data_IF_841068712770
#
_entry.id   IF_841068712770
#
_cell.length_a   1.000
_cell.length_b   1.000
_cell.length_c   1.000
_cell.angle_alpha   90.00
_cell.angle_beta   90.00
_cell.angle_gamma   90.00
#
_symmetry.space_group_name_H-M   'P 1'
#
loop_
_entity.id
_entity.type
_entity.pdbx_description
1 polymer ?
#
# COMPACT_ATOMS: atom_id res chain seq x y z
N UNK A 1 -6.80 -42.28 -67.48
CA UNK A 1 -6.94 -43.35 -67.43
C UNK A 1 -7.73 -43.93 -66.03
N UNK A 2 -8.55 -43.82 -65.75
CA UNK A 2 -9.75 -44.85 -65.23
C UNK A 2 -9.81 -44.14 -63.58
N UNK A 3 -10.63 -43.80 -62.49
CA UNK A 3 -12.19 -44.61 -63.19
C UNK A 3 -13.12 -44.07 -62.08
N UNK A 4 -13.72 -43.21 -62.26
CA UNK A 4 -15.43 -43.99 -61.07
C UNK A 4 -15.04 -44.69 -59.91
N UNK A 5 -15.98 -44.46 -59.06
CA UNK A 5 -17.57 -44.93 -59.11
C UNK A 5 -17.97 -44.13 -57.88
N UNK A 6 -19.04 -43.31 -58.02
CA UNK A 6 -19.91 -43.05 -56.84
C UNK A 6 -20.78 -44.49 -56.36
N UNK A 7 -21.76 -44.37 -55.27
CA UNK A 7 -22.63 -44.91 -54.73
C UNK A 7 -23.28 -44.27 -53.76
N UNK A 8 -24.48 -43.53 -54.33
CA UNK A 8 -25.49 -42.93 -53.37
C UNK A 8 -26.56 -44.20 -53.36
N UNK A 9 -26.96 -44.70 -51.59
CA UNK A 9 -27.86 -45.39 -51.14
C UNK A 9 -28.90 -44.78 -50.36
N UNK A 10 -30.12 -44.12 -50.79
CA UNK A 10 -31.34 -44.66 -50.20
C UNK A 10 -31.65 -44.74 -49.02
N UNK A 11 -32.28 -43.46 -48.33
CA UNK A 11 -33.41 -43.83 -47.24
C UNK A 11 -34.11 -44.74 -47.34
N UNK A 12 -35.05 -45.26 -46.16
CA UNK A 12 -36.36 -45.56 -45.71
C UNK A 12 -35.54 -46.66 -45.13
N UNK A 13 -36.58 -46.55 -43.87
CA UNK A 13 -37.27 -48.01 -43.12
C UNK A 13 -36.54 -48.32 -41.78
N UNK A 14 -36.39 -47.98 -40.55
CA UNK A 14 -37.07 -48.83 -39.57
C UNK A 14 -37.47 -48.29 -38.90
N UNK A 15 -39.20 -48.03 -38.65
CA UNK A 15 -40.02 -48.01 -37.42
C UNK A 15 -40.19 -49.35 -36.47
N UNK A 16 -39.92 -48.68 -35.29
CA UNK A 16 -40.22 -49.88 -33.96
C UNK A 16 -39.30 -50.31 -33.59
N UNK A 17 -40.17 -49.46 -31.98
CA UNK A 17 -39.99 -50.02 -30.47
C UNK A 17 -40.22 -48.80 -29.67
N UNK A 18 -41.59 -48.96 -29.16
CA UNK A 18 -41.17 -47.59 -27.68
C UNK A 18 -40.89 -48.57 -26.32
N UNK A 19 -40.15 -47.86 -25.83
CA UNK A 19 -39.52 -48.04 -24.78
C UNK A 19 -39.95 -46.51 -24.04
N UNK A 20 -40.53 -45.74 -23.09
CA UNK A 20 -40.29 -45.23 -22.16
C UNK A 20 -39.02 -45.30 -20.99
N UNK A 21 -38.08 -44.39 -21.16
CA UNK A 21 -37.41 -44.00 -20.45
C UNK A 21 -37.18 -42.47 -19.62
N UNK A 22 -37.62 -41.88 -18.83
CA UNK A 22 -37.84 -40.59 -18.38
C UNK A 22 -36.23 -40.35 -18.08
N UNK A 23 -35.95 -39.80 -19.12
CA UNK A 23 -34.53 -38.94 -18.39
C UNK A 23 -34.82 -37.23 -17.67
N UNK A 24 -34.68 -37.20 -16.39
CA UNK A 24 -34.31 -36.71 -15.35
C UNK A 24 -33.51 -36.14 -15.59
N UNK A 25 -32.89 -34.85 -16.35
CA UNK A 25 -32.34 -33.60 -16.59
C UNK A 25 -31.93 -33.61 -15.36
N UNK A 26 -31.43 -34.17 -14.36
CA UNK A 26 -30.52 -33.14 -13.08
C UNK A 26 -29.90 -32.24 -13.37
N UNK A 27 -30.17 -30.87 -13.82
CA UNK A 27 -29.88 -29.81 -13.74
C UNK A 27 -29.13 -29.73 -12.27
N UNK A 28 -27.23 -30.19 -12.63
CA UNK A 28 -26.49 -29.63 -11.71
C UNK A 28 -25.86 -28.45 -11.71
N UNK A 29 -26.83 -27.97 -10.90
CA UNK A 29 -26.15 -26.82 -10.24
C UNK A 29 -24.46 -26.97 -9.47
N UNK A 30 -23.66 -26.75 -10.16
CA UNK A 30 -22.37 -26.70 -9.60
C UNK A 30 -22.30 -25.36 -8.68
N UNK A 31 -22.91 -25.87 -7.44
CA UNK A 31 -22.89 -24.74 -6.16
C UNK A 31 -21.23 -24.31 -6.69
N UNK A 32 -20.76 -23.25 -7.13
CA UNK A 32 -19.06 -22.79 -6.79
C UNK A 32 -19.30 -22.57 -5.38
N UNK A 33 -18.69 -23.87 -5.06
CA UNK A 33 -18.09 -24.04 -3.26
C UNK A 33 -17.31 -22.51 -3.41
N UNK A 34 -17.67 -21.19 -2.78
CA UNK A 34 -17.06 -20.20 -2.16
C UNK A 34 -15.20 -20.63 -1.83
N UNK A 35 -14.58 -20.29 -2.02
CA UNK A 35 -13.39 -21.10 -1.70
C UNK A 35 -12.73 -19.76 -0.48
N UNK A 36 -12.70 -21.26 0.60
CA UNK A 36 -12.37 -20.34 1.85
C UNK A 36 -11.81 -19.39 1.84
N UNK A 37 -12.40 -18.34 2.26
CA UNK A 37 -11.56 -16.62 2.52
C UNK A 37 -10.45 -16.68 3.10
N UNK A 38 -9.18 -16.74 2.10
CA UNK A 38 -8.13 -16.85 2.45
C UNK A 38 -7.78 -15.48 3.91
N UNK A 39 -8.05 -16.29 4.86
CA UNK A 39 -7.40 -15.27 5.80
C UNK A 39 -6.03 -14.45 5.54
N UNK A 40 -6.07 -13.20 5.28
CA UNK A 40 -4.78 -12.81 4.89
C UNK A 40 -4.23 -11.93 6.60
N UNK A 41 -2.91 -12.17 6.70
CA UNK A 41 -2.02 -11.69 7.64
C UNK A 41 -1.59 -10.45 7.65
N UNK A 42 -2.59 -9.66 6.80
CA UNK A 42 -1.87 -8.06 6.45
C UNK A 42 -2.73 -7.55 8.10
N UNK A 43 -1.86 -6.61 8.90
CA UNK A 43 -2.33 -6.06 10.04
C UNK A 43 -2.98 -5.03 9.68
N UNK A 44 -3.40 -4.05 10.44
CA UNK A 44 -4.60 -2.49 10.62
C UNK A 44 -3.72 -1.48 11.34
N UNK A 45 -3.37 -0.78 10.73
CA UNK A 45 -2.86 0.60 11.42
C UNK A 45 -3.60 1.69 10.74
N UNK A 46 -2.79 3.02 11.56
CA UNK A 46 -3.64 4.38 10.85
C UNK A 46 -2.21 5.20 11.21
N UNK A 47 -2.23 6.07 9.89
CA UNK A 47 -0.98 6.96 9.69
C UNK A 47 -1.19 8.25 11.39
N UNK A 48 -0.52 8.46 11.87
CA UNK A 48 -0.95 9.49 13.10
C UNK A 48 -1.09 10.94 12.91
N UNK A 49 -0.38 11.79 11.74
CA UNK A 49 -0.99 12.84 11.33
C UNK A 49 -2.29 12.61 10.94
N UNK A 50 -3.02 11.76 10.02
CA UNK A 50 -4.34 12.07 9.98
C UNK A 50 -5.42 11.10 10.92
N UNK A 51 -5.26 11.03 12.20
CA UNK A 51 -5.97 11.45 12.82
C UNK A 51 -6.59 12.58 12.93
N UNK A 52 -8.02 12.35 12.93
CA UNK A 52 -8.38 13.66 12.58
C UNK A 52 -9.01 14.40 13.79
N UNK A 53 -9.13 14.26 14.99
CA UNK A 53 -9.32 14.49 16.13
C UNK A 53 -8.41 14.89 17.51
N UNK A 54 -8.06 16.34 18.34
CA UNK A 54 -7.58 16.58 18.61
C UNK A 54 -7.12 15.88 20.29
N UNK A 55 -6.28 15.77 21.10
CA UNK A 55 -6.25 15.08 22.47
C UNK A 55 -4.54 14.24 22.36
N UNK A 56 -4.11 14.16 23.83
CA UNK A 56 -3.27 13.22 23.98
C UNK A 56 -2.98 11.74 22.64
N UNK A 57 -1.80 11.94 23.35
CA UNK A 57 -1.26 10.16 22.04
C UNK A 57 -1.68 9.34 22.66
N UNK A 58 -2.14 9.24 23.64
CA UNK A 58 -2.89 7.76 24.98
C UNK A 58 -4.13 7.58 24.68
N UNK A 59 -5.20 8.93 24.15
CA UNK A 59 -6.19 9.28 23.95
C UNK A 59 -6.36 8.71 22.58
N UNK A 60 -5.88 8.92 21.98
CA UNK A 60 -5.77 8.68 20.34
C UNK A 60 -5.36 6.97 20.22
N UNK A 61 -4.48 6.67 21.15
CA UNK A 61 -4.05 5.16 20.82
C UNK A 61 -5.41 4.81 21.17
N UNK A 62 -6.20 4.84 22.48
CA UNK A 62 -6.99 4.22 22.55
C UNK A 62 -7.68 3.88 21.78
N UNK A 63 -8.16 5.20 21.16
CA UNK A 63 -9.53 5.39 20.11
C UNK A 63 -9.22 4.35 19.32
N UNK A 64 -8.22 4.10 18.51
CA UNK A 64 -7.37 3.35 17.49
C UNK A 64 -8.12 2.22 17.99
N UNK A 65 -7.01 1.45 19.37
CA UNK A 65 -8.10 0.17 19.37
C UNK A 65 -8.54 -0.32 20.09
N UNK A 66 -9.88 0.59 20.30
CA UNK A 66 -11.01 0.75 20.74
C UNK A 66 -11.75 0.27 19.16
N UNK A 67 -11.25 0.69 17.90
CA UNK A 67 -11.91 0.77 16.63
C UNK A 67 -11.26 -0.65 15.81
N UNK A 68 -10.82 -1.37 16.23
CA UNK A 68 -9.94 -2.43 16.27
C UNK A 68 -8.79 -2.32 15.33
N UNK A 69 -8.12 -1.25 15.60
CA UNK A 69 -6.72 -1.41 15.05
C UNK A 69 -5.37 -2.54 15.72
N UNK A 70 -4.64 -2.84 14.74
CA UNK A 70 -3.37 -3.77 15.64
C UNK A 70 -2.17 -2.56 15.74
N UNK A 71 -2.62 -1.41 15.07
CA UNK A 71 -1.25 -0.88 15.24
C UNK A 71 -1.83 0.84 15.00
N UNK A 72 -0.17 1.52 15.04
CA UNK A 72 -0.30 2.99 14.71
C UNK A 72 1.16 3.51 13.48
N UNK A 73 0.83 4.10 13.06
CA UNK A 73 2.21 5.14 12.37
C UNK A 73 2.82 6.07 13.05
N UNK A 74 3.36 6.27 14.33
CA UNK A 74 3.94 7.44 14.50
C UNK A 74 4.64 8.63 13.49
N UNK A 75 4.30 9.56 13.93
CA UNK A 75 5.69 10.78 13.54
C UNK A 75 7.19 10.38 14.07
N UNK A 76 7.79 10.62 13.30
CA UNK A 76 9.24 10.99 14.01
C UNK A 76 9.21 12.39 14.89
N UNK A 77 10.08 12.47 15.80
CA UNK A 77 10.15 13.91 16.55
C UNK A 77 9.34 13.72 17.52
N UNK A 78 8.01 13.07 17.43
CA UNK A 78 7.40 13.08 19.02
C UNK A 78 7.74 12.62 20.56
N UNK A 79 7.10 12.90 21.18
CA UNK A 79 7.73 12.51 22.87
C UNK A 79 8.19 11.20 22.61
N UNK A 80 8.83 10.56 22.83
CA UNK A 80 9.34 9.31 22.47
C UNK A 80 8.33 8.25 23.76
N UNK A 81 8.81 9.35 25.41
CA UNK A 81 8.03 8.41 26.21
C UNK A 81 6.39 8.29 26.40
N UNK A 82 5.78 9.48 25.59
CA UNK A 82 4.75 9.28 25.81
C UNK A 82 4.24 8.67 24.92
N UNK A 83 4.65 8.27 23.49
CA UNK A 83 4.56 7.21 22.60
C UNK A 83 4.56 5.83 22.61
N UNK A 84 5.62 5.41 23.88
CA UNK A 84 6.12 4.21 24.30
C UNK A 84 5.10 3.81 25.27
N UNK A 85 4.74 4.68 26.19
CA UNK A 85 3.67 4.65 27.38
C UNK A 85 2.45 4.47 26.94
N UNK A 86 2.04 5.26 25.39
CA UNK A 86 0.91 4.93 24.80
C UNK A 86 0.86 3.69 24.03
N UNK A 87 1.68 3.00 23.54
CA UNK A 87 1.94 1.45 22.64
C UNK A 87 1.86 0.40 23.89
N UNK A 88 2.02 0.38 24.92
CA UNK A 88 2.02 -0.12 26.36
C UNK A 88 0.67 -0.36 26.84
N UNK A 89 0.41 0.90 27.15
CA UNK A 89 -0.76 0.85 27.73
C UNK A 89 -2.00 0.07 26.88
N UNK A 90 -2.11 0.79 25.29
CA UNK A 90 -2.90 0.14 24.36
C UNK A 90 -2.63 -1.15 23.89
N UNK A 91 -1.77 -1.53 23.94
CA UNK A 91 -1.21 -2.96 23.23
C UNK A 91 -0.88 -3.04 22.08
N UNK A 92 -1.23 -2.17 21.25
CA UNK A 92 -1.12 -1.11 19.97
C UNK A 92 0.60 -1.46 19.69
N UNK A 93 1.16 -2.00 18.48
CA UNK A 93 2.38 -1.63 17.64
C UNK A 93 2.28 -1.00 16.90
N UNK A 94 3.56 0.00 16.43
CA UNK A 94 4.17 0.52 16.01
C UNK A 94 4.19 -0.18 14.36
N UNK A 95 3.90 0.38 13.91
CA UNK A 95 3.63 -0.45 12.29
C UNK A 95 5.07 0.06 11.09
N UNK A 96 5.30 1.68 11.05
CA UNK A 96 6.27 1.89 10.66
C UNK A 96 6.83 3.06 11.64
N UNK A 97 7.61 4.31 11.20
CA UNK A 97 7.46 5.37 11.70
C UNK A 97 7.90 6.13 10.67
N UNK A 98 6.87 7.75 10.34
CA UNK A 98 7.00 8.54 9.62
C UNK A 98 8.19 9.53 9.55
N UNK A 99 8.77 9.81 8.83
CA UNK A 99 10.17 10.92 8.51
C UNK A 99 9.04 12.40 8.75
N UNK A 100 9.12 12.80 9.70
CA UNK A 100 8.78 14.47 9.92
C UNK A 100 9.46 15.63 9.32
N UNK A 101 10.48 14.82 8.93
CA UNK A 101 11.54 16.09 8.08
C UNK A 101 11.51 16.15 6.64
N UNK A 102 11.06 15.33 5.85
CA UNK A 102 11.04 14.71 4.56
C UNK A 102 10.82 15.43 3.44
N UNK A 103 9.67 16.45 3.80
CA UNK A 103 9.35 17.13 3.25
C UNK A 103 10.12 19.08 2.91
N UNK A 104 10.04 19.60 4.48
CA UNK A 104 11.23 20.44 4.96
C UNK A 104 12.49 20.56 4.50
N UNK A 105 13.29 19.60 4.64
CA UNK A 105 14.46 19.05 4.50
C UNK A 105 14.93 18.47 3.70
N UNK A 106 14.49 18.25 2.35
CA UNK A 106 14.12 16.96 1.30
C UNK A 106 16.02 16.59 1.06
N UNK A 107 15.96 14.84 1.09
CA UNK A 107 17.42 14.34 0.81
C UNK A 107 17.67 14.96 -0.92
N UNK A 108 17.22 15.75 -2.00
CA UNK A 108 17.27 15.93 -3.07
C UNK A 108 17.53 17.31 -3.40
N UNK A 109 17.68 18.57 -2.09
CA UNK A 109 18.07 19.96 -2.29
C UNK A 109 19.10 20.12 -2.61
N UNK A 110 19.25 21.67 -3.37
CA UNK A 110 20.30 22.04 -3.78
C UNK A 110 21.81 22.15 -3.09
N UNK A 111 21.21 22.88 -1.57
CA UNK A 111 21.92 23.10 -0.34
C UNK A 111 22.33 21.52 0.30
N UNK A 112 23.61 22.00 0.03
CA UNK A 112 23.74 20.91 1.07
C UNK A 112 23.69 20.95 2.87
N UNK A 113 23.42 21.72 3.51
CA UNK A 113 23.05 22.16 4.45
C UNK A 113 21.98 21.27 4.88
N UNK A 114 20.62 21.35 4.52
CA UNK A 114 19.58 21.29 4.44
C UNK A 114 19.46 19.57 3.87
N UNK A 115 20.28 19.10 3.09
CA UNK A 115 20.15 17.99 2.92
C UNK A 115 21.02 17.04 4.49
N UNK A 116 22.08 17.70 4.40
CA UNK A 116 22.36 17.55 6.09
C UNK A 116 21.60 17.06 7.07
N UNK A 117 20.76 18.71 7.16
CA UNK A 117 19.57 18.37 7.93
C UNK A 117 18.66 17.30 7.86
N UNK A 118 17.83 16.87 6.65
CA UNK A 118 17.39 15.82 6.28
C UNK A 118 17.79 14.42 6.36
N UNK A 119 19.21 14.03 6.55
CA UNK A 119 20.00 13.08 7.33
C UNK A 119 19.91 13.13 8.31
N UNK A 120 19.95 13.94 9.22
CA UNK A 120 20.22 13.96 10.16
C UNK A 120 18.22 13.27 10.94
N UNK A 121 17.01 14.68 10.47
CA UNK A 121 15.84 13.83 10.65
C UNK A 121 16.24 12.37 10.18
N UNK A 122 16.90 12.19 9.20
CA UNK A 122 16.07 10.46 8.65
C UNK A 122 16.85 9.69 10.16
N UNK A 123 17.82 9.76 10.56
CA UNK A 123 18.73 9.12 11.37
C UNK A 123 17.80 9.25 12.77
N UNK A 124 17.18 10.15 12.99
CA UNK A 124 16.63 10.65 14.31
C UNK A 124 15.55 9.31 13.80
N UNK A 125 14.68 9.27 13.07
CA UNK A 125 13.26 8.66 12.62
C UNK A 125 13.78 7.48 12.76
N UNK A 126 14.43 6.63 12.60
CA UNK A 126 15.41 5.29 12.56
C UNK A 126 15.40 5.00 14.38
N UNK A 127 16.12 5.99 14.86
CA UNK A 127 16.08 6.03 16.25
C UNK A 127 14.69 5.36 17.04
N UNK A 128 13.99 6.99 16.24
CA UNK A 128 12.66 6.56 17.48
C UNK A 128 11.43 5.28 17.33
N UNK A 129 11.81 4.76 15.54
CA UNK A 129 11.45 3.38 15.18
C UNK A 129 12.42 1.95 15.89
N UNK A 130 13.61 2.23 16.30
CA UNK A 130 13.90 1.14 17.00
C UNK A 130 13.51 1.70 18.18
N UNK A 131 13.46 2.44 19.23
CA UNK A 131 12.76 2.66 20.37
C UNK A 131 11.19 2.04 20.34
N UNK A 132 10.10 2.06 19.42
CA UNK A 132 8.92 1.70 19.13
C UNK A 132 8.49 0.34 18.69
N UNK A 133 10.00 -0.05 18.77
CA UNK A 133 9.96 -1.52 17.87
C UNK A 133 9.60 -1.59 16.53
N UNK A 134 9.18 -0.79 16.03
CA UNK A 134 8.52 -0.30 14.83
C UNK A 134 10.25 -1.25 13.89
N UNK A 135 9.69 -1.95 12.28
CA UNK A 135 10.34 -2.40 11.39
C UNK A 135 11.32 -1.74 10.36
N UNK A 136 10.68 -0.35 10.45
CA UNK A 136 10.62 0.77 9.24
C UNK A 136 10.72 1.87 9.32
N UNK A 137 11.12 3.40 8.80
CA UNK A 137 11.02 4.16 8.73
C UNK A 137 10.17 4.84 7.39
N UNK A 138 9.54 5.09 7.21
CA UNK A 138 8.90 6.15 5.85
C UNK A 138 9.39 7.10 5.06
N UNK A 139 9.95 7.12 4.41
CA UNK A 139 10.75 8.35 3.66
C UNK A 139 10.30 8.93 2.30
N UNK A 140 10.04 10.12 2.33
CA UNK A 140 10.21 10.20 0.88
C UNK A 140 11.11 11.06 0.36
N UNK A 141 11.92 10.60 -0.31
CA UNK A 141 13.46 10.62 -0.96
C UNK A 141 13.84 12.39 -1.34
N UNK A 142 12.86 12.72 -2.17
CA UNK A 142 13.27 13.90 -2.50
C UNK A 142 11.96 14.50 -3.86
N UNK A 143 12.43 15.62 -4.11
CA UNK A 143 11.39 16.19 -4.64
C UNK A 143 12.09 16.91 -5.99
N UNK A 144 10.95 16.86 -7.39
CA UNK A 144 11.80 17.29 -8.43
C UNK A 144 11.04 18.72 -8.53
N UNK A 145 11.36 19.61 -9.25
CA UNK A 145 10.77 20.86 -8.83
C UNK A 145 11.45 21.46 -10.31
N UNK A 146 11.08 23.63 -10.31
CA UNK A 146 12.03 23.98 -11.34
C UNK A 146 13.55 24.11 -10.58
N UNK A 147 13.86 23.78 -9.78
CA UNK A 147 15.09 24.06 -9.13
C UNK A 147 16.32 22.86 -9.17
N UNK A 148 14.99 21.53 -9.31
CA UNK A 148 15.80 20.19 -8.73
C UNK A 148 15.13 19.37 -10.04
N UNK A 149 16.10 18.85 -10.92
CA UNK A 149 15.88 17.79 -11.88
C UNK A 149 15.45 16.30 -11.72
N UNK A 150 15.08 15.95 -12.18
CA UNK A 150 14.51 14.46 -12.41
C UNK A 150 16.33 13.80 -11.51
N UNK A 151 17.41 13.57 -12.56
CA UNK A 151 18.85 13.33 -12.21
C UNK A 151 19.54 13.72 -11.13
N UNK A 152 19.39 15.15 -10.93
CA UNK A 152 19.74 16.08 -9.60
C UNK A 152 18.49 15.04 -8.51
N UNK A 153 17.77 15.31 -8.75
CA UNK A 153 16.85 14.18 -7.32
C UNK A 153 17.49 12.87 -7.08
N UNK A 154 17.58 12.10 -8.20
CA UNK A 154 17.73 10.87 -7.85
C UNK A 154 19.37 10.84 -7.44
N UNK A 155 20.46 11.44 -8.17
CA UNK A 155 21.69 11.26 -7.72
C UNK A 155 21.95 11.43 -5.90
N UNK A 156 21.22 12.84 -5.55
CA UNK A 156 21.31 13.27 -4.16
C UNK A 156 21.11 12.08 -3.43
N UNK A 157 19.59 12.20 -3.74
CA UNK A 157 19.06 11.18 -3.18
C UNK A 157 19.45 9.84 -2.87
N UNK A 158 19.69 9.16 -3.55
CA UNK A 158 20.59 8.03 -3.73
C UNK A 158 21.84 7.73 -2.47
N UNK A 159 22.71 8.98 -2.72
CA UNK A 159 23.94 9.32 -2.70
C UNK A 159 23.50 9.41 -0.50
N UNK A 160 22.55 10.34 -0.61
CA UNK A 160 22.10 10.79 0.99
C UNK A 160 21.68 9.49 1.65
N UNK A 161 20.96 8.71 1.13
CA UNK A 161 20.19 7.23 1.66
C UNK A 161 21.44 6.28 2.12
N UNK A 162 22.66 6.30 1.00
CA UNK A 162 23.82 5.41 1.69
C UNK A 162 24.17 6.40 2.41
N UNK A 163 24.33 7.14 2.99
CA UNK A 163 25.09 7.54 3.72
C UNK A 163 24.81 7.57 5.70
N UNK A 164 22.94 7.32 5.53
CA UNK A 164 22.08 6.55 6.33
C UNK A 164 22.48 5.55 6.65
N UNK A 165 22.94 4.41 5.65
CA UNK A 165 22.64 2.84 5.80
C UNK A 165 23.43 2.60 7.00
N UNK A 166 24.78 3.07 7.49
CA UNK A 166 25.13 2.07 8.83
C UNK A 166 24.14 2.62 9.75
N UNK A 167 23.39 3.44 10.15
CA UNK A 167 23.09 3.38 11.24
C UNK A 167 21.52 2.89 10.97
N UNK A 168 21.20 2.74 10.08
CA UNK A 168 19.92 1.66 9.43
C UNK A 168 20.25 0.21 9.72
N UNK A 169 21.25 -0.06 9.48
CA UNK A 169 21.97 -1.26 9.80
C UNK A 169 22.16 -1.67 11.54
N UNK A 170 22.88 -0.68 11.94
CA UNK A 170 23.20 -0.71 13.28
C UNK A 170 22.10 -0.90 14.67
N UNK A 171 21.00 -0.25 14.03
CA UNK A 171 19.58 -0.62 14.43
C UNK A 171 18.89 -1.26 14.29
N UNK A 172 18.99 -1.97 12.51
CA UNK A 172 18.21 -2.96 12.48
C UNK A 172 16.55 -2.36 12.05
N UNK A 173 16.83 -1.74 11.76
CA UNK A 173 15.31 -0.73 11.50
C UNK A 173 16.07 -0.27 8.91
N UNK A 174 14.45 -0.80 8.79
CA UNK A 174 14.88 -0.18 7.38
C UNK A 174 14.20 1.16 6.88
N UNK A 175 14.66 1.57 5.65
CA UNK A 175 14.32 2.76 5.32
C UNK A 175 12.87 1.99 4.02
N UNK A 176 11.78 2.40 3.75
CA UNK A 176 11.17 2.68 3.59
C UNK A 176 10.88 3.72 2.43
N UNK A 177 10.69 3.68 1.58
CA UNK A 177 11.17 4.92 0.48
C UNK A 177 9.47 5.12 0.05
N UNK A 178 8.33 5.80 -0.11
CA UNK A 178 7.74 6.09 -0.54
C UNK A 178 6.71 6.67 -1.82
N UNK A 179 5.94 6.18 -2.69
CA UNK A 179 5.71 6.98 -4.17
C UNK A 179 4.52 8.06 -3.60
N UNK A 180 4.78 9.40 -3.63
CA UNK A 180 4.21 10.40 -3.48
C UNK A 180 4.16 11.51 -4.70
N UNK A 181 2.85 11.96 -4.60
CA UNK A 181 2.92 13.52 -6.02
C UNK A 181 4.05 14.46 -6.28
N UNK A 182 5.18 14.25 -5.99
CA UNK A 182 6.73 14.53 -6.29
C UNK A 182 7.25 15.04 -7.27
N UNK A 183 6.83 14.43 -8.72
CA UNK A 183 7.20 14.25 -9.96
C UNK A 183 8.80 13.55 -9.88
N UNK A 184 8.91 12.99 -9.14
CA UNK A 184 10.14 12.16 -8.99
C UNK A 184 9.56 10.49 -9.40
N UNK A 185 9.24 9.46 -8.80
CA UNK A 185 8.62 8.23 -8.85
C UNK A 185 7.48 8.43 -9.52
N UNK A 186 6.94 7.98 -10.41
CA UNK A 186 5.71 8.13 -11.17
C UNK A 186 5.39 6.99 -11.98
N UNK A 187 6.33 5.87 -12.04
CA UNK A 187 6.24 4.46 -12.53
C UNK A 187 6.83 3.43 -11.98
N UNK A 188 6.63 1.98 -11.78
CA UNK A 188 7.03 1.62 -10.73
C UNK A 188 8.84 0.81 -11.48
N UNK A 189 9.45 0.95 -13.01
CA UNK A 189 10.40 0.76 -13.14
C UNK A 189 11.54 1.89 -12.68
N UNK A 190 10.49 3.25 -12.25
CA UNK A 190 11.69 4.24 -11.74
C UNK A 190 12.03 3.88 -10.25
N UNK A 191 11.24 3.27 -9.48
CA UNK A 191 11.39 2.42 -8.27
C UNK A 191 12.13 1.97 -8.02
N UNK A 192 12.25 0.22 -8.95
CA UNK A 192 13.00 0.02 -8.74
C UNK A 192 14.16 0.14 -9.35
N UNK A 193 14.86 0.86 -10.60
CA UNK A 193 16.31 1.65 -10.71
C UNK A 193 16.99 2.26 -9.50
N UNK A 194 15.49 2.67 -8.66
CA UNK A 194 15.89 3.94 -7.42
C UNK A 194 16.60 2.75 -6.28
N UNK A 195 15.86 1.44 -6.04
CA UNK A 195 16.47 0.75 -5.28
C UNK A 195 18.11 -0.02 -5.43
N UNK A 196 18.06 -0.37 -7.01
CA UNK A 196 18.82 -0.78 -7.18
C UNK A 196 19.80 0.23 -7.42
N UNK A 197 20.27 1.58 -7.45
CA UNK A 197 21.40 2.25 -7.16
C UNK A 197 21.12 2.31 -5.98
N UNK A 198 20.77 1.92 -5.16
CA UNK A 198 20.83 2.03 -3.51
C UNK A 198 21.60 0.72 -3.07
N UNK A 199 21.05 -0.16 -3.61
CA UNK A 199 21.59 -1.43 -3.68
C UNK A 199 22.04 -2.32 -1.82
N UNK A 200 20.74 -1.79 -1.23
CA UNK A 200 20.83 -2.38 0.37
C UNK A 200 19.61 -3.30 0.62
N UNK A 201 19.76 -4.27 1.43
CA UNK A 201 18.80 -5.14 1.64
C UNK A 201 17.85 -4.15 2.88
N UNK A 202 18.63 -3.14 3.38
CA UNK A 202 17.87 -2.29 4.56
C UNK A 202 17.01 -0.83 3.88
N UNK A 203 17.09 -1.01 2.69
CA UNK A 203 16.25 -0.23 1.41
C UNK A 203 14.85 -0.83 0.68
N UNK A 204 13.72 -0.44 1.12
CA UNK A 204 12.49 -1.18 0.34
C UNK A 204 11.26 -0.17 -0.05
N UNK A 205 10.78 -0.16 -0.45
CA UNK A 205 8.83 0.29 -0.64
C UNK A 205 7.67 0.26 0.66
N UNK A 206 7.68 1.68 0.73
CA UNK A 206 6.18 2.24 1.16
C UNK A 206 5.40 2.16 0.30
N UNK A 207 4.55 0.97 -0.10
CA UNK A 207 3.64 1.50 -1.33
C UNK A 207 2.33 2.22 -0.86
N UNK A 208 2.14 3.43 -1.37
CA UNK A 208 1.14 4.35 -1.14
C UNK A 208 0.27 3.76 -2.68
N UNK A 209 -0.94 2.76 -2.24
CA UNK A 209 -1.91 2.49 -3.10
C UNK A 209 -2.67 3.82 -3.70
N UNK A 210 -3.10 4.49 -3.06
CA UNK A 210 -3.92 5.87 -3.69
C UNK A 210 -3.17 6.76 -4.20
N UNK A 211 -1.70 6.86 -3.86
CA UNK A 211 -0.95 7.63 -4.60
C UNK A 211 -0.57 7.13 -6.11
N UNK A 212 -0.80 6.07 -6.42
CA UNK A 212 -0.58 5.81 -7.91
C UNK A 212 -1.59 5.76 -8.56
N UNK A 213 -2.97 5.99 -8.15
CA UNK A 213 -3.80 6.40 -9.05
C UNK A 213 -3.96 7.31 -9.84
N UNK A 214 -3.39 8.83 -10.12
CA UNK A 214 -2.84 9.72 -10.42
C UNK A 214 -2.29 8.95 -11.74
N UNK A 215 -1.14 7.50 -11.70
CA UNK A 215 -0.03 7.31 -12.56
C UNK A 215 0.12 5.55 -13.22
N UNK A 216 -1.55 5.41 -12.34
CA UNK A 216 -1.70 4.05 -13.53
C UNK A 216 -2.58 3.40 -12.01
N UNK A 217 -2.41 1.56 -12.72
CA UNK A 217 -2.95 0.96 -11.88
C UNK A 217 -2.29 0.50 -11.02
N UNK A 218 -2.39 0.44 -9.33
CA UNK A 218 -1.92 -0.29 -7.92
C UNK A 218 -1.15 -1.66 -8.35
N UNK A 219 -2.29 -2.07 -8.93
CA UNK A 219 -2.36 -3.90 -9.42
C UNK A 219 -1.57 -4.05 -9.99
N UNK A 220 -0.50 -3.50 -11.20
CA UNK A 220 0.57 -3.25 -12.05
C UNK A 220 1.96 -3.04 -11.29
N UNK A 221 1.93 -1.96 -10.53
CA UNK A 221 3.39 -1.86 -9.46
C UNK A 221 3.66 -2.99 -8.86
N UNK A 222 2.80 -3.85 -8.30
CA UNK A 222 3.04 -4.57 -6.90
C UNK A 222 3.56 -5.76 -7.50
N UNK A 223 3.26 -6.41 -8.82
CA UNK A 223 4.30 -7.50 -9.41
C UNK A 223 5.78 -6.73 -9.60
N UNK A 224 6.15 -6.03 -10.33
CA UNK A 224 7.42 -5.15 -10.38
C UNK A 224 8.07 -4.78 -9.00
N UNK A 225 7.71 -4.56 -8.16
CA UNK A 225 7.77 -4.28 -6.65
C UNK A 225 8.11 -5.32 -6.00
N UNK A 226 7.37 -6.45 -6.09
CA UNK A 226 7.36 -7.80 -5.53
C UNK A 226 7.99 -7.64 -4.16
N UNK A 227 8.88 -8.38 -3.62
CA UNK A 227 9.29 -8.64 -2.36
C UNK A 227 9.87 -7.04 -1.49
N UNK A 228 10.11 -6.34 -2.49
CA UNK A 228 10.95 -4.89 -1.81
C UNK A 228 9.42 -4.12 -1.27
N UNK A 229 8.54 -4.96 -1.19
CA UNK A 229 7.65 -3.92 -0.39
C UNK A 229 7.59 -3.91 0.82
N UNK A 230 7.60 -3.58 1.78
CA UNK A 230 7.97 -3.63 3.24
C UNK A 230 6.45 -3.18 4.07
N UNK A 231 5.78 -2.21 3.24
CA UNK A 231 4.69 -1.42 3.96
C UNK A 231 3.77 -0.97 2.89
N UNK A 232 2.60 -0.86 3.65
CA UNK A 232 1.29 0.04 2.47
C UNK A 232 0.83 0.78 3.34
N UNK A 233 0.59 2.26 2.27
CA UNK A 233 -0.64 2.95 2.87
C UNK A 233 -1.86 2.30 1.80
N UNK A 234 -2.68 2.34 2.72
CA UNK A 234 -4.55 2.07 2.33
C UNK A 234 -5.00 3.26 2.42
N UNK A 235 -5.03 3.75 1.01
CA UNK A 235 -5.62 5.18 0.62
C UNK A 235 -6.29 5.16 -0.57
N UNK A 236 -7.63 5.61 -0.66
CA UNK A 236 -8.60 5.81 -1.32
C UNK A 236 -8.18 7.09 -2.44
N UNK A 237 -8.59 6.30 -4.02
CA UNK A 237 -8.37 7.54 -4.86
C UNK A 237 -9.31 7.62 -5.51
N UNK A 238 -10.41 8.31 -6.53
CA UNK A 238 -10.89 8.50 -7.43
C UNK A 238 -10.92 9.66 -8.83
N UNK A 239 -10.34 8.70 -9.75
CA UNK A 239 -10.26 9.22 -10.71
C UNK A 239 -10.86 10.65 -11.51
N UNK A 240 -12.20 10.15 -11.17
CA UNK A 240 -13.91 10.70 -11.74
C UNK A 240 -13.76 12.19 -10.91
N UNK A 241 -12.82 12.81 -9.64
CA UNK A 241 -12.89 13.61 -9.02
C UNK A 241 -12.08 15.05 -9.27
N UNK A 242 -10.41 14.57 -10.36
CA UNK A 242 -9.67 15.38 -10.46
C UNK A 242 -9.74 15.79 -11.05
N UNK A 243 -9.04 17.30 -11.28
CA UNK A 243 -9.20 18.44 -12.20
C UNK A 243 -7.99 18.65 -12.38
N UNK A 244 -7.98 19.41 -13.34
CA UNK A 244 -6.21 19.82 -13.29
C UNK A 244 -6.31 21.15 -12.26
N UNK A 245 -6.80 21.55 -11.59
CA UNK A 245 -6.96 22.97 -10.98
C UNK A 245 -7.02 22.01 -9.41
N UNK A 246 -7.77 20.87 -9.44
CA UNK A 246 -7.80 20.80 -7.89
C UNK A 246 -7.50 18.71 -8.12
N UNK A 247 -6.00 18.82 -8.07
CA UNK A 247 -5.92 16.99 -8.44
C UNK A 247 -5.78 16.48 -7.01
N UNK A 248 -5.51 17.22 -5.98
CA UNK A 248 -6.26 16.43 -4.47
C UNK A 248 -7.62 15.90 -4.07
N UNK A 249 -8.80 16.49 -5.06
CA UNK A 249 -10.10 16.22 -4.68
C UNK A 249 -10.84 14.35 -4.76
N UNK A 250 -9.33 13.78 -5.73
CA UNK A 250 -9.71 12.30 -5.73
C UNK A 250 -9.60 11.72 -4.66
N UNK A 251 -8.83 12.45 -3.48
CA UNK A 251 -8.85 11.47 -1.92
C UNK A 251 -9.81 11.93 -1.19
N UNK A 252 -11.16 12.90 -1.79
CA UNK A 252 -12.27 13.00 -0.91
C UNK A 252 -13.10 12.47 -0.22
N UNK A 253 -12.98 11.05 -1.38
CA UNK A 253 -13.87 9.93 -0.91
C UNK A 253 -13.27 8.67 0.24
N UNK A 254 -14.53 8.54 0.66
CA UNK A 254 -13.96 7.06 1.77
C UNK A 254 -13.60 5.38 1.30
N UNK A 255 -12.92 4.93 1.61
CA UNK A 255 -12.24 3.66 1.15
C UNK A 255 -13.46 2.68 0.66
N UNK A 256 -13.15 2.29 -0.16
CA UNK A 256 -14.03 1.57 -1.97
C UNK A 256 -15.08 2.36 -1.92
N UNK A 257 -15.18 3.61 -1.97
CA UNK A 257 -15.96 4.83 -3.03
C UNK A 257 -15.23 5.71 -3.85
N UNK A 258 -14.05 5.07 -4.12
CA UNK A 258 -12.95 5.68 -5.35
C UNK A 258 -12.81 4.55 -6.65
N UNK A 259 -12.14 4.67 -7.22
CA UNK A 259 -11.78 4.18 -7.99
C UNK A 259 -10.68 2.92 -8.06
N UNK A 260 -10.06 2.55 -7.12
CA UNK A 260 -9.18 1.26 -6.67
C UNK A 260 -9.61 -0.15 -6.78
N UNK A 261 -9.27 -0.59 -8.04
CA UNK A 261 -9.54 -2.22 -7.96
C UNK A 261 -8.95 -3.16 -6.87
N UNK A 262 -10.14 -2.93 -5.13
CA UNK A 262 -9.32 -3.93 -4.21
C UNK A 262 -8.98 -5.41 -4.73
N UNK A 263 -10.51 -5.71 -4.73
CA UNK A 263 -9.89 -6.94 -5.42
C UNK A 263 -8.75 -7.28 -6.28
N UNK A 264 -8.04 -6.90 -6.91
CA UNK A 264 -6.90 -7.05 -7.89
C UNK A 264 -6.00 -6.79 -7.58
N UNK A 265 -5.79 -5.54 -6.76
CA UNK A 265 -4.86 -5.07 -5.48
C UNK A 265 -4.38 -5.73 -4.86
N UNK A 266 -5.65 -6.77 -4.04
CA UNK A 266 -4.95 -7.60 -2.85
C UNK A 266 -4.84 -9.41 -3.65
N UNK A 267 -5.23 -9.61 -4.96
CA UNK A 267 -4.67 -10.70 -5.32
C UNK A 267 -3.48 -10.46 -5.54
N UNK A 268 -2.83 -9.00 -6.59
CA UNK A 268 -1.56 -9.35 -6.47
C UNK A 268 -0.66 -9.21 -5.80
N UNK A 269 -1.21 -8.48 -4.06
CA UNK A 269 -0.46 -8.62 -3.16
C UNK A 269 -0.28 -10.18 -2.49
N UNK A 270 -1.60 -11.17 -2.55
CA UNK A 270 -1.39 -12.47 -2.15
C UNK A 270 -0.07 -13.21 -3.15
N UNK A 271 0.12 -12.98 -4.32
CA UNK A 271 0.87 -13.03 -5.53
C UNK A 271 2.04 -12.74 -5.23
N UNK A 272 2.60 -11.55 -4.72
CA UNK A 272 3.58 -11.49 -4.36
C UNK A 272 4.86 -11.80 -2.63
N UNK A 273 3.24 -12.49 -2.08
CA UNK A 273 3.43 -13.29 -0.94
C UNK A 273 3.67 -12.23 -0.03
N UNK A 274 2.50 -10.86 0.57
CA UNK A 274 2.63 -9.94 1.49
C UNK A 274 1.98 -10.12 2.26
N UNK A 275 2.62 -9.88 3.71
CA UNK A 275 1.73 -10.51 5.32
C UNK A 275 2.06 -9.50 5.75
N UNK A 276 2.58 -8.08 5.40
CA UNK A 276 3.31 -7.18 6.40
C UNK A 276 1.69 -5.82 6.80
N UNK A 277 1.63 -4.78 7.06
CA UNK A 277 1.01 -3.75 7.49
C UNK A 277 0.23 -2.89 6.20
N UNK A 278 -1.29 -2.79 6.67
CA UNK A 278 -1.71 -1.93 5.52
C UNK A 278 -2.01 -1.20 6.25
N UNK A 279 -1.58 0.68 6.24
CA UNK A 279 -1.61 1.63 7.16
C UNK A 279 -2.89 2.14 6.70
N UNK A 280 -3.85 2.94 7.22
CA UNK A 280 -4.59 3.86 6.75
C UNK A 280 -3.86 5.42 6.56
N UNK A 281 -3.94 5.53 5.08
CA UNK A 281 -3.53 7.73 5.18
C UNK A 281 -4.79 7.95 4.45
N UNK A 282 -5.84 8.05 5.03
CA UNK A 282 -7.37 8.48 4.62
C UNK A 282 -7.16 9.90 5.33
N UNK A 283 -7.86 11.10 4.58
CA UNK A 283 -7.99 12.14 5.24
C UNK A 283 -8.53 12.04 6.66
N UNK A 284 -8.12 13.15 7.65
CA UNK A 284 -8.76 13.42 8.59
C UNK A 284 -10.45 13.07 9.17
N UNK A 285 -10.20 13.66 8.38
CA UNK A 285 -12.74 13.43 8.28
C UNK A 285 -12.97 12.37 8.48
N UNK A 286 -12.05 10.97 7.99
CA UNK A 286 -12.36 10.23 8.21
C UNK A 286 -12.46 9.13 9.10
N UNK A 287 -11.33 10.24 10.09
CA UNK A 287 -10.77 9.87 11.65
C UNK A 287 -11.10 10.60 12.90
N UNK A 288 -12.21 11.36 12.28
CA UNK A 288 -12.24 12.50 13.07
C UNK A 288 -13.30 12.27 14.45
N UNK A 289 -13.86 11.27 14.87
CA UNK A 289 -14.19 10.94 16.26
C UNK A 289 -13.82 9.16 16.14
N UNK A 290 -14.61 8.46 16.97
CA UNK A 290 -14.82 6.78 17.10
C UNK A 290 -15.44 6.13 16.20
N UNK A 291 -16.68 7.14 16.03
CA UNK A 291 -17.61 6.06 14.68
C UNK A 291 -16.73 6.25 13.61
N UNK A 292 -16.45 7.07 12.98
CA UNK A 292 -15.25 7.40 11.91
C UNK A 292 -14.30 6.30 11.71
N UNK A 293 -13.35 6.29 13.13
CA UNK A 293 -12.51 5.42 13.13
C UNK A 293 -12.93 4.17 13.58
N UNK A 294 -14.57 3.55 13.86
CA UNK A 294 -14.65 2.35 13.25
C UNK A 294 -15.17 1.91 12.13
N UNK A 295 -15.85 2.75 11.15
CA UNK A 295 -16.40 2.64 9.75
C UNK A 295 -14.98 2.62 8.76
N UNK A 296 -13.91 3.43 9.14
CA UNK A 296 -12.55 3.24 8.76
C UNK A 296 -12.19 1.70 8.85
N UNK A 297 -11.85 1.51 9.85
CA UNK A 297 -11.47 0.10 10.56
C UNK A 297 -12.30 -1.12 10.02
N UNK A 298 -13.18 -1.00 9.62
CA UNK A 298 -14.71 -1.84 8.78
C UNK A 298 -14.28 -2.22 7.35
N UNK A 299 -14.23 -1.02 6.81
CA UNK A 299 -13.55 -0.84 5.27
C UNK A 299 -12.53 -1.46 4.82
N UNK A 300 -11.28 -1.09 6.13
CA UNK A 300 -9.99 -1.96 5.81
C UNK A 300 -10.30 -3.54 5.95
N UNK A 301 -11.14 -4.02 7.11
CA UNK A 301 -11.44 -5.36 7.02
C UNK A 301 -11.94 -5.96 5.63
N UNK A 302 -12.91 -5.20 5.22
CA UNK A 302 -13.48 -5.47 3.66
C UNK A 302 -12.65 -5.35 2.24
N UNK A 303 -11.55 -4.71 2.82
CA UNK A 303 -10.76 -4.65 1.36
C UNK A 303 -9.21 -5.68 1.87
N UNK A 304 -9.14 -5.99 3.03
CA UNK A 304 -8.18 -7.09 3.14
C UNK A 304 -9.05 -8.43 3.20
N UNK A 305 -10.19 -8.67 2.93
CA UNK A 305 -11.23 -9.62 2.94
C UNK A 305 -11.63 -9.79 1.44
N UNK A 306 -11.19 -9.16 0.47
CA UNK A 306 -11.35 -8.94 -0.93
C UNK A 306 -10.56 -9.62 -1.83
#
# INVERSE_FOLDING_TARGET
>A
MEGYMTRNLHRREFLGLAGAAGVTALAQFSAMAESPEKKRSIKKAVMYATIGFPGPVTEKFKALKAAGFDGVEPMSHMNQDEVVKALEETGLKAASVCCDTHWARPLSHPDERVRRDGREGLQRALQDAKRYSATSVLLVPGVVNKDVSYDDCFKRSVAEIKRVLPVATDLGVKIAVENVWNNFITKPEQAVAFLDAIDSPMVGWHFDIGNVGRYGAPEEWIPVLGKRILKLHIKEFNTKFVTEREPGKGFAVKLMEGTNNWPAIMKALDAAGYDGWGISEQPGTQSKDAAALKDLSERMDKILAS
#
